data_IF_067156646343
#
_entry.id   IF_067156646343
#
_cell.length_a   1.000
_cell.length_b   1.000
_cell.length_c   1.000
_cell.angle_alpha   90.00
_cell.angle_beta   90.00
_cell.angle_gamma   90.00
#
_symmetry.space_group_name_H-M   'P 1'
#
loop_
_entity.id
_entity.type
_entity.pdbx_description
1 polymer ?
#
# COMPACT_ATOMS: atom_id res chain seq x y z
N UNK A 1 -1.74 -4.57 17.19
CA UNK A 1 -0.40 -6.07 16.61
C UNK A 1 -0.81 -6.47 15.40
N UNK A 2 0.06 -6.48 14.28
CA UNK A 2 0.09 -6.58 12.90
C UNK A 2 -0.63 -8.07 12.73
N UNK A 3 -1.65 -8.33 12.20
CA UNK A 3 -2.19 -9.83 12.09
C UNK A 3 -0.95 -10.44 11.11
N UNK A 4 -0.79 -11.78 10.73
CA UNK A 4 -0.07 -12.77 10.28
C UNK A 4 -0.89 -13.59 9.91
N UNK A 5 -0.39 -14.64 8.60
CA UNK A 5 -0.86 -15.80 8.23
C UNK A 5 -0.30 -16.50 7.81
N UNK A 6 -0.27 -17.69 7.21
CA UNK A 6 0.38 -18.32 6.16
C UNK A 6 -0.65 -19.02 4.63
N UNK A 7 -0.26 -19.01 3.41
CA UNK A 7 -0.55 -19.73 2.54
C UNK A 7 -1.12 -20.86 2.63
N UNK A 8 -2.31 -21.16 2.28
CA UNK A 8 -3.19 -22.24 2.45
C UNK A 8 -3.34 -23.30 1.30
N UNK A 9 -3.46 -22.06 -0.09
CA UNK A 9 -3.94 -22.71 -1.04
C UNK A 9 -3.35 -21.50 -2.13
N UNK A 10 -3.20 -22.02 -3.56
CA UNK A 10 -3.06 -20.62 -4.27
C UNK A 10 -3.87 -21.15 -6.06
N UNK A 11 -4.78 -20.41 -6.50
CA UNK A 11 -5.60 -20.65 -7.38
C UNK A 11 -5.36 -19.09 -8.45
N UNK A 12 -4.89 -19.61 -9.17
CA UNK A 12 -4.49 -18.18 -10.45
C UNK A 12 -3.40 -16.92 -9.51
N UNK A 13 -4.44 -15.74 -9.48
CA UNK A 13 -3.66 -14.17 -8.62
C UNK A 13 -4.69 -14.48 -7.09
N UNK A 14 -5.53 -15.89 -6.92
CA UNK A 14 -6.18 -15.63 -5.61
C UNK A 14 -5.30 -16.44 -4.93
N UNK A 15 -5.02 -15.63 -3.49
CA UNK A 15 -4.07 -16.82 -2.51
C UNK A 15 -4.70 -16.94 -1.50
N UNK A 16 -5.50 -18.56 -1.01
CA UNK A 16 -6.01 -18.57 0.70
C UNK A 16 -4.70 -18.37 1.37
N UNK A 17 -4.99 -17.80 2.27
CA UNK A 17 -4.37 -17.20 3.82
C UNK A 17 -5.00 -18.07 5.00
N UNK A 18 -4.57 -19.10 5.98
CA UNK A 18 -4.74 -19.26 7.10
C UNK A 18 -4.61 -17.93 8.24
N UNK A 19 -5.07 -17.25 8.45
CA UNK A 19 -5.21 -16.25 9.33
C UNK A 19 -4.76 -16.37 10.67
N UNK A 20 -3.66 -15.81 11.35
CA UNK A 20 -3.77 -16.25 12.65
C UNK A 20 -4.61 -15.55 13.75
N UNK A 21 -5.45 -14.72 13.40
CA UNK A 21 -6.07 -13.25 14.23
C UNK A 21 -7.00 -12.69 12.68
N UNK A 22 -7.48 -11.92 13.28
CA UNK A 22 -8.94 -11.27 12.49
C UNK A 22 -8.32 -10.32 11.61
N UNK A 23 -8.79 -10.61 10.38
CA UNK A 23 -8.86 -9.53 8.90
C UNK A 23 -10.04 -9.23 8.41
N UNK A 24 -9.88 -8.19 8.04
CA UNK A 24 -11.39 -7.63 7.37
C UNK A 24 -11.44 -7.55 5.84
N UNK A 25 -12.04 -7.66 5.52
CA UNK A 25 -12.76 -7.19 4.44
C UNK A 25 -11.94 -6.23 3.32
N UNK A 26 -11.62 -5.84 2.16
CA UNK A 26 -10.43 -4.92 1.39
C UNK A 26 -8.88 -4.62 2.30
N UNK A 27 -9.29 -5.48 3.55
CA UNK A 27 -7.62 -5.50 3.97
C UNK A 27 -6.45 -5.45 3.29
N UNK A 28 -5.09 -4.59 2.93
CA UNK A 28 -4.42 -4.73 1.95
C UNK A 28 -3.36 -5.60 3.08
N UNK A 29 -2.36 -6.98 2.51
CA UNK A 29 -1.41 -7.58 3.14
C UNK A 29 -0.24 -7.41 1.98
N UNK A 30 0.65 -8.00 2.91
CA UNK A 30 2.03 -8.27 2.07
C UNK A 30 2.09 -9.79 1.39
N UNK A 31 2.07 -10.53 1.09
CA UNK A 31 2.16 -11.75 0.41
C UNK A 31 3.97 -11.82 -0.03
N UNK A 32 4.45 -13.07 0.54
CA UNK A 32 6.00 -13.01 0.89
C UNK A 32 6.23 -14.00 -0.07
N UNK A 33 7.02 -14.07 -1.16
CA UNK A 33 7.79 -15.20 -2.01
C UNK A 33 9.03 -15.30 -1.94
N UNK A 34 10.18 -16.28 -0.78
CA UNK A 34 11.15 -15.66 -0.58
C UNK A 34 11.73 -14.45 -0.24
N UNK A 35 12.68 -13.96 -0.63
CA UNK A 35 12.80 -12.04 -0.70
C UNK A 35 11.97 -10.95 -1.19
N UNK A 36 11.10 -12.00 -1.65
CA UNK A 36 10.07 -10.63 -2.97
C UNK A 36 9.24 -10.61 -1.77
N UNK A 37 8.44 -9.49 -1.74
CA UNK A 37 6.96 -9.00 -1.18
C UNK A 37 6.09 -8.37 -1.81
N UNK A 38 5.30 -8.61 -2.23
CA UNK A 38 3.93 -8.29 -3.18
C UNK A 38 2.90 -8.27 -2.37
N UNK A 39 2.35 -7.05 -3.11
CA UNK A 39 1.47 -6.35 -2.45
C UNK A 39 0.15 -7.19 -3.02
N UNK A 40 -1.26 -7.78 -1.81
CA UNK A 40 -2.75 -7.89 -2.30
C UNK A 40 -3.69 -7.30 -1.54
N UNK A 41 -4.92 -8.08 -1.78
CA UNK A 41 -6.43 -6.86 -1.15
C UNK A 41 -6.68 -8.27 -1.07
N UNK A 42 -7.71 -8.30 0.81
CA UNK A 42 -8.75 -9.56 1.35
C UNK A 42 -9.96 -9.04 -0.20
N UNK A 43 -10.14 -9.97 -0.53
CA UNK A 43 -11.31 -9.84 -1.33
C UNK A 43 -12.53 -10.39 -0.73
N UNK A 44 -12.36 -11.71 0.25
CA UNK A 44 -13.03 -12.29 0.94
C UNK A 44 -12.27 -13.09 2.03
N UNK A 45 -13.43 -13.30 3.22
CA UNK A 45 -13.07 -13.90 4.65
C UNK A 45 -14.31 -15.08 4.78
N UNK A 46 -13.89 -16.15 5.25
CA UNK A 46 -14.17 -16.86 5.58
C UNK A 46 -13.98 -18.12 6.77
N UNK A 47 -14.39 -17.98 8.00
CA UNK A 47 -13.87 -18.21 9.24
C UNK A 47 -12.33 -17.76 9.03
N UNK A 48 -11.30 -18.22 9.40
CA UNK A 48 -9.99 -17.98 9.38
C UNK A 48 -9.12 -18.39 8.16
N UNK A 49 -10.02 -18.06 6.74
CA UNK A 49 -9.61 -18.09 5.84
C UNK A 49 -9.76 -16.97 4.83
N UNK A 50 -8.43 -16.09 4.48
CA UNK A 50 -8.57 -14.69 3.82
C UNK A 50 -8.36 -15.36 2.32
N UNK A 51 -9.33 -14.58 1.65
CA UNK A 51 -8.91 -15.48 0.11
C UNK A 51 -8.32 -13.81 -0.04
N UNK A 52 -6.95 -13.54 -0.50
CA UNK A 52 -6.19 -12.76 -0.87
C UNK A 52 -6.05 -12.22 -2.38
N UNK A 53 -6.14 -11.16 -3.57
CA UNK A 53 -5.87 -10.94 -4.90
C UNK A 53 -4.59 -10.61 -4.78
N UNK A 54 -3.53 -11.10 -5.48
CA UNK A 54 -2.41 -10.52 -5.58
C UNK A 54 -2.01 -9.96 -6.56
N UNK A 55 -1.67 -8.31 -6.32
CA UNK A 55 -1.59 -7.77 -7.71
C UNK A 55 -0.09 -8.18 -8.33
N UNK A 56 0.46 -8.75 -7.91
CA UNK A 56 1.66 -9.65 -8.78
C UNK A 56 1.65 -11.02 -9.54
N UNK A 57 2.44 -11.34 -9.86
CA UNK A 57 2.44 -12.75 -10.21
C UNK A 57 2.82 -14.29 -8.79
N UNK A 58 1.78 -14.77 -8.86
CA UNK A 58 1.74 -15.61 -8.18
C UNK A 58 3.13 -16.80 -7.99
N UNK A 59 3.91 -16.43 -9.21
CA UNK A 59 4.50 -17.73 -9.81
C UNK A 59 5.44 -17.88 -8.65
N UNK A 60 5.74 -19.15 -8.40
CA UNK A 60 6.88 -19.53 -6.80
C UNK A 60 6.54 -19.46 -5.79
N UNK A 61 5.15 -19.01 -5.32
CA UNK A 61 4.38 -19.03 -4.64
C UNK A 61 4.22 -20.23 -3.49
N UNK A 62 4.50 -20.46 -2.78
CA UNK A 62 4.69 -22.02 -1.88
C UNK A 62 3.14 -21.97 -0.80
N UNK A 63 2.36 -23.12 -0.71
CA UNK A 63 1.99 -23.33 0.68
C UNK A 63 2.85 -23.25 2.10
N UNK A 64 2.51 -22.48 2.88
CA UNK A 64 3.15 -22.38 3.95
C UNK A 64 4.42 -20.90 4.23
N UNK A 65 4.35 -20.20 2.92
CA UNK A 65 4.56 -18.69 2.68
C UNK A 65 4.18 -17.82 3.39
N UNK A 66 4.62 -16.62 4.40
CA UNK A 66 4.31 -15.76 4.85
C UNK A 66 3.39 -14.86 4.67
N UNK A 67 2.14 -14.42 5.48
CA UNK A 67 1.46 -12.99 4.78
C UNK A 67 1.67 -12.26 6.10
N UNK A 68 1.20 -11.05 5.64
CA UNK A 68 1.36 -10.21 6.90
C UNK A 68 0.15 -9.26 6.00
N UNK A 69 -0.96 -8.86 7.39
CA UNK A 69 -2.07 -8.41 7.13
C UNK A 69 -1.76 -6.94 7.53
N UNK A 70 -1.83 -5.41 7.22
CA UNK A 70 -1.77 -4.20 7.32
C UNK A 70 -2.81 -3.76 8.10
N UNK A 71 -4.08 -4.53 8.42
CA UNK A 71 -5.28 -3.17 9.54
C UNK A 71 -5.73 -2.20 8.80
N UNK A 72 -5.20 -1.97 7.37
CA UNK A 72 -6.17 -0.96 6.66
C UNK A 72 -6.16 -1.10 5.47
N UNK A 73 -7.17 -0.18 4.47
CA UNK A 73 -7.58 -0.41 3.00
C UNK A 73 -6.49 -0.16 2.64
N UNK A 74 -6.45 0.10 1.12
CA UNK A 74 -5.44 1.07 0.05
C UNK A 74 -5.61 2.48 0.09
N UNK A 75 -4.33 3.26 0.63
CA UNK A 75 -4.41 4.43 0.82
C UNK A 75 -3.57 5.42 0.22
N UNK A 76 -4.07 6.22 -0.53
CA UNK A 76 -2.98 6.99 -1.45
C UNK A 76 -2.02 8.12 -0.79
N UNK A 77 -1.09 8.32 -0.58
CA UNK A 77 -0.40 9.12 0.14
C UNK A 77 -0.75 10.81 -0.44
N UNK A 78 -0.97 11.90 0.37
CA UNK A 78 -1.22 13.13 -0.28
C UNK A 78 -0.66 13.69 0.17
N UNK A 79 0.47 14.68 -0.94
CA UNK A 79 1.22 15.87 -0.14
C UNK A 79 1.94 16.65 -1.53
N UNK A 80 2.46 17.61 -1.17
CA UNK A 80 3.13 18.43 -1.51
C UNK A 80 4.20 17.24 -2.87
N UNK A 81 4.33 17.77 -4.09
CA UNK A 81 5.40 16.95 -4.73
C UNK A 81 4.83 16.12 -5.58
N UNK A 82 3.26 15.67 -5.45
CA UNK A 82 2.58 14.37 -6.03
C UNK A 82 2.23 15.26 -7.85
N UNK A 83 2.33 16.52 -8.15
CA UNK A 83 1.83 17.11 -9.15
C UNK A 83 3.10 16.77 -10.39
N UNK A 84 2.62 16.54 -11.56
CA UNK A 84 3.34 16.36 -12.63
C UNK A 84 4.22 14.99 -13.11
N UNK A 85 3.91 14.30 -11.46
CA UNK A 85 4.60 13.08 -11.94
C UNK A 85 3.46 11.89 -12.61
N UNK A 86 4.09 10.51 -12.65
CA UNK A 86 3.26 9.72 -13.13
C UNK A 86 3.75 8.44 -12.20
N UNK A 87 2.32 7.60 -12.04
CA UNK A 87 2.26 6.56 -10.94
C UNK A 87 1.47 5.31 -11.75
N UNK A 88 2.09 4.48 -11.01
CA UNK A 88 0.47 2.75 -11.27
C UNK A 88 -0.23 2.88 -10.54
N UNK A 89 -0.89 2.16 -10.36
CA UNK A 89 -2.41 1.85 -9.85
C UNK A 89 -2.07 1.66 -7.98
N UNK A 90 -0.80 0.98 -7.92
CA UNK A 90 -0.35 1.28 -6.36
C UNK A 90 0.41 2.69 -5.88
N UNK A 91 0.15 3.63 -6.33
CA UNK A 91 1.19 4.93 -6.62
C UNK A 91 2.60 4.62 -6.38
N UNK A 92 3.13 3.74 -6.77
CA UNK A 92 4.22 3.65 -7.40
C UNK A 92 4.90 4.54 -8.42
N UNK A 93 6.03 5.26 -8.23
CA UNK A 93 6.88 6.21 -8.92
C UNK A 93 7.01 5.69 -9.94
N UNK A 94 7.14 5.74 -11.09
CA UNK A 94 6.89 5.58 -12.43
C UNK A 94 8.68 5.81 -12.99
N UNK A 95 8.82 7.18 -12.66
CA UNK A 95 10.35 7.91 -12.40
C UNK A 95 11.22 7.02 -11.84
N UNK A 96 10.98 6.47 -11.24
CA UNK A 96 12.04 6.40 -9.96
C UNK A 96 12.26 4.47 -10.01
N UNK A 97 11.73 3.77 -11.12
CA UNK A 97 11.61 2.50 -11.23
C UNK A 97 12.44 2.16 -12.69
N UNK A 98 13.30 1.41 -12.51
CA UNK A 98 14.30 1.18 -13.47
C UNK A 98 13.95 -0.05 -14.73
N UNK A 99 14.35 0.45 -15.72
CA UNK A 99 13.83 -0.37 -17.31
C UNK A 99 12.46 0.18 -17.49
N UNK A 100 11.96 -1.36 -18.73
CA UNK A 100 11.08 -0.83 -19.43
C UNK A 100 9.66 -1.66 -19.10
N UNK A 101 10.00 -2.31 -17.97
CA UNK A 101 8.18 -3.11 -17.27
C UNK A 101 8.89 -2.92 -15.89
N UNK A 102 7.48 -2.96 -14.66
CA UNK A 102 7.44 -2.95 -13.88
C UNK A 102 7.63 -4.61 -13.03
N UNK A 103 8.89 -3.93 -12.35
CA UNK A 103 9.07 -5.16 -11.90
C UNK A 103 8.88 -6.19 -10.61
N UNK A 104 8.46 -7.38 -10.83
CA UNK A 104 7.97 -8.26 -9.44
C UNK A 104 8.17 -7.74 -8.38
N UNK A 105 7.03 -7.45 -7.12
CA UNK A 105 7.18 -7.05 -6.35
C UNK A 105 8.06 -5.27 -5.88
N UNK A 106 7.97 -4.40 -7.09
CA UNK A 106 8.59 -3.41 -6.99
C UNK A 106 7.90 -2.43 -6.44
N UNK A 107 8.46 -1.92 -5.37
CA UNK A 107 7.62 -0.47 -4.37
C UNK A 107 8.41 0.15 -4.25
N UNK A 108 8.05 1.70 -4.81
CA UNK A 108 8.96 3.22 -5.02
C UNK A 108 8.23 4.07 -3.80
N UNK A 109 8.53 4.98 -3.07
CA UNK A 109 8.11 5.67 -2.52
C UNK A 109 7.17 6.59 -3.30
N UNK A 110 5.98 6.84 -3.19
CA UNK A 110 5.37 8.02 -3.95
C UNK A 110 5.60 9.48 -3.46
N UNK A 111 6.37 9.94 -2.88
CA UNK A 111 6.73 10.90 -2.94
C UNK A 111 8.06 11.29 -1.91
N UNK A 112 9.35 12.26 -1.94
CA UNK A 112 10.02 12.76 -1.47
C UNK A 112 9.87 12.64 -0.01
N UNK A 113 9.82 11.94 0.65
CA UNK A 113 9.70 12.49 2.38
C UNK A 113 10.45 13.17 3.09
N UNK A 114 12.06 13.31 2.21
CA UNK A 114 12.87 14.51 3.05
C UNK A 114 12.86 15.57 2.66
N UNK A 115 11.50 15.98 1.66
CA UNK A 115 11.75 17.43 0.50
C UNK A 115 10.88 18.29 1.84
N UNK A 116 11.52 19.18 1.71
CA UNK A 116 11.31 20.44 2.73
C UNK A 116 10.30 21.58 1.75
N UNK A 117 9.26 22.03 2.32
CA UNK A 117 8.20 22.80 1.35
C UNK A 117 7.85 23.80 2.19
N UNK A 118 7.59 25.32 1.97
CA UNK A 118 7.68 26.28 2.58
C UNK A 118 6.15 26.28 2.79
N UNK A 119 5.33 26.13 4.13
CA UNK A 119 4.53 26.12 4.80
C UNK A 119 3.72 27.45 5.31
N UNK A 120 2.70 27.84 4.46
CA UNK A 120 2.06 29.27 5.01
C UNK A 120 0.83 28.88 6.01
N UNK A 121 0.69 28.91 7.21
CA UNK A 121 -0.21 28.45 8.34
C UNK A 121 -1.52 29.37 8.34
N UNK A 122 -2.56 28.48 8.19
CA UNK A 122 -3.71 29.89 7.84
C UNK A 122 -4.48 29.53 9.24
N UNK A 123 -4.12 28.56 10.50
CA UNK A 123 -5.01 27.96 11.63
C UNK A 123 -3.79 27.97 12.92
N UNK A 124 -3.66 27.99 13.70
CA UNK A 124 -3.01 28.53 15.13
C UNK A 124 -3.16 27.81 15.42
N UNK A 125 -1.85 26.80 16.89
CA UNK A 125 -1.99 25.60 17.59
C UNK A 125 -2.94 26.20 18.77
N UNK A 126 -3.78 25.36 18.66
CA UNK A 126 -4.67 25.80 20.43
C UNK A 126 -6.17 25.81 19.35
N UNK A 127 -6.40 25.78 18.43
CA UNK A 127 -7.75 26.45 17.13
C UNK A 127 -8.60 25.10 17.08
N UNK A 128 -9.53 25.41 17.36
CA UNK A 128 -10.34 24.09 17.29
C UNK A 128 -10.88 23.67 15.48
N UNK A 129 -10.44 22.17 14.99
CA UNK A 129 -10.55 21.93 13.64
C UNK A 129 -11.08 20.73 13.34
N UNK A 130 -12.00 20.41 12.21
CA UNK A 130 -12.73 19.76 11.79
C UNK A 130 -12.34 19.26 10.69
N UNK A 131 -12.55 18.03 10.01
CA UNK A 131 -12.65 17.66 8.85
C UNK A 131 -12.92 18.62 8.00
N UNK A 132 -11.87 18.66 6.76
CA UNK A 132 -11.94 19.68 5.97
C UNK A 132 -11.77 21.25 6.01
N UNK A 133 -11.15 21.82 7.43
CA UNK A 133 -10.80 22.48 7.78
C UNK A 133 -9.63 22.88 7.14
N UNK A 134 -9.11 23.96 6.79
CA UNK A 134 -7.79 24.41 5.96
C UNK A 134 -6.65 24.47 6.88
N UNK A 135 -5.58 24.14 7.21
CA UNK A 135 -4.87 24.28 8.03
C UNK A 135 -3.64 25.52 8.11
N UNK A 136 -3.13 25.44 6.74
CA UNK A 136 -2.43 26.05 5.65
C UNK A 136 -2.17 25.87 3.99
N UNK A 137 -1.50 26.77 3.58
CA UNK A 137 -1.27 25.75 2.09
C UNK A 137 0.58 26.18 2.25
N UNK A 138 0.51 24.87 0.85
CA UNK A 138 1.88 25.00 0.53
C UNK A 138 1.70 25.16 -1.56
N UNK A 139 2.83 26.05 -1.88
CA UNK A 139 3.00 26.96 -2.95
C UNK A 139 3.91 25.80 -3.91
N UNK A 140 3.53 24.68 -4.53
CA UNK A 140 4.07 23.88 -5.57
C UNK A 140 4.64 24.84 -6.97
N UNK A 141 5.66 25.03 -7.33
CA UNK A 141 5.91 25.62 -8.64
C UNK A 141 5.72 24.78 -9.61
N UNK A 142 4.52 25.07 -10.19
CA UNK A 142 4.17 24.92 -11.93
C UNK A 142 5.55 24.68 -12.43
N UNK A 143 6.01 24.17 -13.46
CA UNK A 143 7.40 23.61 -14.33
C UNK A 143 6.57 23.98 -15.78
#
# INVERSE_FOLDING_TARGET
MKTTGKVSGIISNIVIVRADGAVAQNEICYVYCGDTRMMAEVIKVVGDDAYVQVYDSTRGLKIGDKVEFLGHMLEATLAPGLLSKNYDGLQNDLEKMDGLFINRGSITDPIDFDAKWEFTPLAKAGDKVTAGDWLGEVKEQWV
#
